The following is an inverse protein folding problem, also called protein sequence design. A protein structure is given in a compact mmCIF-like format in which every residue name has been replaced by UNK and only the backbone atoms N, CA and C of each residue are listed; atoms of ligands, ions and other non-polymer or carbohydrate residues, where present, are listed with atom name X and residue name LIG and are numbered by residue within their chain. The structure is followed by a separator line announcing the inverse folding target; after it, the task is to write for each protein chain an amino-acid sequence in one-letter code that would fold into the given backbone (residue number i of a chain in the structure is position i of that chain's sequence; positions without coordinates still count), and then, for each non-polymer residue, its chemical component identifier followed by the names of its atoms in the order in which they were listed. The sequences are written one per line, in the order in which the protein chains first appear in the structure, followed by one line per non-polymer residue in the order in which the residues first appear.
data_IF_710767831971
#
_entry.id   IF_710767831971
#
_cell.length_a   1.000
_cell.length_b   1.000
_cell.length_c   1.000
_cell.angle_alpha   90.00
_cell.angle_beta   90.00
_cell.angle_gamma   90.00
#
_symmetry.space_group_name_H-M   'P 1'
#
loop_
_entity.id
_entity.type
_entity.pdbx_description
1 polymer ?
#
# COMPACT_ATOMS: atom_id res chain seq x y z
N UNK A 1 26.16 -22.48 -6.39
CA UNK A 1 26.19 -24.09 -6.67
C UNK A 1 25.65 -24.91 -7.04
N UNK A 2 25.59 -25.53 -8.03
CA UNK A 2 24.36 -26.50 -8.13
C UNK A 2 25.01 -28.00 -8.28
N UNK A 3 23.60 -28.78 -8.18
CA UNK A 3 23.24 -30.06 -7.41
C UNK A 3 23.77 -31.30 -8.64
N UNK A 4 24.15 -30.92 -9.74
CA UNK A 4 24.16 -31.80 -10.79
C UNK A 4 26.05 -31.58 -10.52
N UNK A 5 26.68 -30.87 -10.50
CA UNK A 5 28.39 -31.09 -10.99
C UNK A 5 29.17 -30.29 -9.78
N UNK A 6 28.30 -29.78 -9.15
CA UNK A 6 28.57 -28.57 -7.70
C UNK A 6 29.70 -27.95 -8.06
N UNK A 7 29.65 -27.35 -9.13
CA UNK A 7 30.87 -26.37 -9.78
C UNK A 7 30.30 -25.24 -8.92
N UNK A 8 31.54 -24.02 -8.69
CA UNK A 8 31.07 -22.89 -7.73
C UNK A 8 31.05 -21.68 -8.96
N UNK A 9 29.72 -21.54 -9.63
CA UNK A 9 29.96 -20.64 -10.54
C UNK A 9 30.25 -19.13 -9.97
N UNK A 10 30.66 -17.91 -10.19
CA UNK A 10 30.67 -16.38 -9.40
C UNK A 10 29.38 -15.62 -9.49
N UNK A 11 29.15 -14.32 -9.14
CA UNK A 11 27.98 -14.06 -8.49
C UNK A 11 26.94 -13.63 -10.04
N UNK A 12 25.89 -13.70 -9.87
CA UNK A 12 25.48 -12.98 -11.27
C UNK A 12 25.26 -14.02 -12.50
N UNK A 13 25.39 -14.92 -12.42
CA UNK A 13 25.59 -16.59 -13.18
C UNK A 13 24.20 -17.07 -13.25
N UNK A 14 22.77 -17.09 -14.13
CA UNK A 14 21.66 -17.76 -13.93
C UNK A 14 22.20 -19.19 -14.43
N UNK A 15 23.19 -19.62 -15.09
CA UNK A 15 23.18 -21.00 -15.19
C UNK A 15 24.62 -22.02 -14.70
N UNK A 16 24.86 -22.93 -14.42
CA UNK A 16 26.54 -23.46 -14.70
C UNK A 16 27.21 -23.56 -15.82
N UNK A 17 28.72 -22.58 -15.42
CA UNK A 17 29.29 -22.52 -16.91
C UNK A 17 29.92 -24.42 -17.19
N UNK A 18 30.03 -24.78 -16.15
CA UNK A 18 30.17 -26.08 -16.52
C UNK A 18 29.34 -27.05 -17.17
N UNK A 19 27.80 -27.31 -16.03
CA UNK A 19 27.28 -27.89 -17.13
C UNK A 19 25.91 -27.59 -17.38
N UNK A 20 25.81 -25.93 -17.17
CA UNK A 20 24.64 -25.98 -18.39
C UNK A 20 23.33 -25.84 -17.25
N UNK A 21 23.59 -26.21 -16.03
CA UNK A 21 22.32 -26.37 -14.96
C UNK A 21 21.48 -24.97 -14.83
N UNK A 22 20.57 -24.80 -14.43
CA UNK A 22 19.83 -23.06 -13.48
C UNK A 22 20.71 -23.17 -12.24
N UNK A 23 21.28 -22.25 -11.82
CA UNK A 23 21.45 -21.76 -10.15
C UNK A 23 20.32 -20.88 -9.53
N UNK A 24 19.86 -21.60 -8.75
CA UNK A 24 18.55 -21.34 -8.41
C UNK A 24 18.76 -20.46 -6.52
N UNK A 25 20.19 -21.04 -6.09
CA UNK A 25 20.79 -20.55 -4.98
C UNK A 25 21.83 -20.12 -5.07
N UNK A 26 22.46 -18.48 -4.32
CA UNK A 26 22.91 -17.51 -4.78
C UNK A 26 23.53 -17.24 -2.74
N UNK A 27 24.80 -17.13 -2.65
CA UNK A 27 24.61 -16.97 -1.22
C UNK A 27 25.05 -15.16 -1.28
N UNK A 28 24.82 -14.46 0.38
CA UNK A 28 24.66 -13.59 1.40
C UNK A 28 25.98 -13.13 0.72
N UNK A 29 26.33 -11.91 0.16
CA UNK A 29 28.04 -11.20 0.06
C UNK A 29 28.41 -10.65 1.36
N UNK A 30 27.14 -10.71 2.48
CA UNK A 30 27.78 -9.82 3.77
C UNK A 30 27.83 -11.06 4.95
N UNK A 31 27.28 -11.61 5.00
CA UNK A 31 27.28 -13.40 5.74
C UNK A 31 27.51 -14.54 5.05
N UNK A 32 27.70 -14.34 3.81
CA UNK A 32 28.10 -15.96 3.48
C UNK A 32 26.59 -17.10 3.07
N UNK A 33 25.85 -16.77 3.63
CA UNK A 33 24.12 -17.30 4.07
C UNK A 33 23.70 -17.95 2.64
N UNK A 34 23.06 -18.72 2.85
CA UNK A 34 22.47 -19.20 1.09
C UNK A 34 21.16 -18.46 1.19
N UNK A 35 20.78 -18.49 -0.28
CA UNK A 35 19.78 -17.46 -0.23
C UNK A 35 19.13 -17.87 -1.48
N UNK A 36 17.67 -17.96 -1.55
CA UNK A 36 17.11 -18.23 -3.00
C UNK A 36 17.19 -16.97 -3.42
N UNK A 37 18.06 -17.01 -4.95
CA UNK A 37 17.60 -15.58 -6.25
C UNK A 37 16.32 -14.77 -6.06
N UNK A 38 15.22 -15.67 -5.50
CA UNK A 38 14.11 -14.66 -5.48
C UNK A 38 13.74 -13.98 -4.24
N UNK A 39 15.12 -14.04 -3.36
CA UNK A 39 15.12 -13.04 -2.32
C UNK A 39 15.33 -11.63 -2.00
N UNK A 40 14.55 -10.97 -1.88
CA UNK A 40 15.22 -9.43 -1.78
C UNK A 40 16.43 -8.89 -0.45
N UNK A 41 15.75 -9.72 1.00
CA UNK A 41 17.10 -9.48 2.19
C UNK A 41 17.40 -11.04 1.97
N UNK A 42 18.45 -11.14 3.19
CA UNK A 42 19.12 -12.11 3.45
C UNK A 42 18.38 -12.17 4.90
N UNK A 43 17.82 -13.60 4.89
CA UNK A 43 17.52 -13.98 5.90
C UNK A 43 17.97 -14.50 7.41
N UNK A 44 19.64 -14.65 7.12
CA UNK A 44 20.33 -14.46 8.15
C UNK A 44 21.10 -12.87 8.71
N UNK A 45 21.05 -12.03 8.27
CA UNK A 45 21.82 -10.82 8.79
C UNK A 45 21.17 -9.91 8.11
N UNK A 46 19.48 -9.54 7.62
CA UNK A 46 19.18 -8.46 6.97
C UNK A 46 19.30 -7.67 5.67
N UNK A 47 21.00 -8.04 4.99
CA UNK A 47 21.31 -7.08 4.30
C UNK A 47 20.58 -7.34 2.69
N UNK A 48 20.07 -6.61 2.31
CA UNK A 48 19.35 -6.20 0.54
C UNK A 48 20.70 -7.58 -0.29
N UNK A 49 20.19 -8.11 -0.99
CA UNK A 49 20.55 -9.36 -2.09
C UNK A 49 20.21 -8.55 -3.37
N UNK A 50 19.42 -8.25 -3.69
CA UNK A 50 19.27 -7.23 -5.05
C UNK A 50 20.14 -6.38 -5.41
N UNK A 51 21.58 -6.46 -5.77
CA UNK A 51 22.13 -4.99 -6.75
C UNK A 51 22.91 -5.33 -7.81
N UNK A 52 22.57 -6.69 -8.57
CA UNK A 52 22.60 -6.82 -9.80
C UNK A 52 21.63 -7.28 -11.06
N UNK A 53 20.38 -6.47 -11.09
CA UNK A 53 20.12 -6.21 -12.03
C UNK A 53 19.97 -4.54 -12.77
N UNK A 54 21.28 -4.13 -12.97
CA UNK A 54 21.53 -3.09 -13.82
C UNK A 54 21.60 -3.37 -15.40
N UNK A 55 19.99 -3.26 -15.04
CA UNK A 55 19.48 -2.95 -16.40
C UNK A 55 18.83 -1.67 -15.96
N UNK A 56 20.08 -0.48 -15.95
CA UNK A 56 19.86 0.85 -16.05
C UNK A 56 19.40 1.01 -17.14
N UNK A 57 17.67 0.78 -17.65
CA UNK A 57 17.31 1.28 -18.76
C UNK A 57 15.52 0.65 -18.72
N UNK A 58 15.00 1.22 -17.67
CA UNK A 58 13.74 1.35 -17.78
C UNK A 58 13.08 2.25 -17.22
N UNK A 59 13.82 3.19 -16.86
CA UNK A 59 12.97 4.65 -16.62
C UNK A 59 12.48 5.20 -17.58
N UNK A 60 11.26 4.95 -17.64
CA UNK A 60 10.17 5.33 -18.61
C UNK A 60 8.91 5.43 -18.01
N UNK A 61 8.53 6.54 -17.63
CA UNK A 61 7.26 6.81 -17.10
C UNK A 61 6.32 5.97 -16.17
N UNK A 62 6.64 6.16 -14.98
CA UNK A 62 5.18 5.05 -13.60
C UNK A 62 4.29 6.66 -14.94
N UNK A 63 3.31 5.91 -14.93
CA UNK A 63 2.05 6.34 -14.55
C UNK A 63 1.93 6.70 -13.81
N UNK A 64 1.14 7.92 -13.43
CA UNK A 64 0.42 8.17 -11.84
C UNK A 64 0.61 6.99 -10.83
N UNK A 65 0.69 7.36 -9.27
CA UNK A 65 0.82 6.22 -8.60
C UNK A 65 -0.75 5.53 -8.63
N UNK A 66 -0.37 4.19 -9.20
CA UNK A 66 -1.72 3.45 -9.41
C UNK A 66 -2.83 3.21 -7.64
N UNK A 67 -3.69 3.92 -7.32
CA UNK A 67 -4.41 3.74 -5.90
C UNK A 67 -4.40 2.40 -5.95
N UNK A 68 -3.56 1.64 -5.09
CA UNK A 68 -3.60 0.61 -3.98
C UNK A 68 -4.69 1.31 -3.45
N UNK A 69 -5.86 0.37 -3.19
CA UNK A 69 -6.98 0.72 -2.48
C UNK A 69 -7.04 0.21 -0.94
N UNK A 70 -6.30 1.12 -0.73
CA UNK A 70 -6.44 1.67 0.73
C UNK A 70 -7.41 2.88 0.73
N UNK A 71 -8.46 2.38 0.97
CA UNK A 71 -9.01 3.73 1.01
C UNK A 71 -8.76 4.61 2.60
N UNK A 72 -7.24 5.20 2.24
CA UNK A 72 -6.63 6.14 3.08
C UNK A 72 -8.07 7.58 2.89
N UNK A 73 -9.11 7.52 4.05
CA UNK A 73 -9.94 8.03 4.32
C UNK A 73 -9.36 9.67 4.84
N UNK A 74 -9.36 10.61 3.76
CA UNK A 74 -8.70 11.40 3.99
C UNK A 74 -9.61 12.39 5.07
N UNK A 75 -8.41 12.00 6.45
CA UNK A 75 -9.46 12.78 7.58
C UNK A 75 -9.71 14.22 7.93
N UNK A 76 -9.21 15.27 6.51
CA UNK A 76 -9.19 16.59 6.68
C UNK A 76 -10.92 16.49 5.65
N UNK A 77 -10.69 15.52 4.82
CA UNK A 77 -12.71 15.22 4.09
C UNK A 77 -13.75 15.09 4.93
N UNK A 78 -13.37 13.80 5.76
CA UNK A 78 -14.07 13.07 6.67
C UNK A 78 -14.87 14.60 7.81
N UNK A 79 -13.69 15.23 8.63
CA UNK A 79 -13.79 15.99 9.23
C UNK A 79 -14.17 17.29 8.77
N UNK A 80 -14.67 18.10 7.07
CA UNK A 80 -15.43 19.25 6.55
C UNK A 80 -17.15 18.53 6.49
N UNK A 81 -17.13 17.23 6.28
CA UNK A 81 -18.43 16.63 5.95
C UNK A 81 -19.18 16.64 7.33
N UNK A 82 -18.85 16.46 8.21
CA UNK A 82 -19.02 16.35 9.91
C UNK A 82 -19.33 18.23 10.22
N UNK A 83 -18.43 18.76 9.96
CA UNK A 83 -19.05 20.01 10.37
C UNK A 83 -20.29 20.85 9.29
N UNK A 84 -20.38 20.36 7.75
CA UNK A 84 -21.34 20.96 6.68
C UNK A 84 -23.07 19.96 8.10
N UNK A 85 -22.53 18.80 8.08
CA UNK A 85 -24.15 18.00 8.91
C UNK A 85 -24.31 18.47 9.94
N UNK A 86 -23.25 18.95 10.77
CA UNK A 86 -23.48 20.14 12.38
C UNK A 86 -24.25 21.30 12.10
N UNK A 87 -23.21 22.19 10.70
CA UNK A 87 -24.13 23.41 10.47
C UNK A 87 -25.60 23.09 10.10
N UNK A 88 -25.94 21.92 9.43
CA UNK A 88 -27.79 22.00 8.79
C UNK A 88 -28.47 20.94 9.75
N UNK A 89 -27.88 20.94 11.72
CA UNK A 89 -28.87 20.45 12.47
C UNK A 89 -29.06 21.22 13.36
N UNK A 90 -28.85 23.11 13.00
CA UNK A 90 -29.67 24.07 13.27
C UNK A 90 -30.79 24.34 12.47
N UNK A 91 -32.40 24.28 12.37
CA UNK A 91 -32.72 24.54 13.85
C UNK A 91 -34.21 23.51 14.44
N UNK A 92 -33.71 22.76 15.37
CA UNK A 92 -35.59 22.66 15.55
C UNK A 92 -35.87 23.96 16.35
N UNK A 93 -36.71 24.84 15.08
CA UNK A 93 -37.00 26.06 15.32
C UNK A 93 -37.66 25.53 17.07
N UNK A 94 -37.87 26.11 17.97
CA UNK A 94 -38.55 26.33 19.09
C UNK A 94 -39.87 26.70 18.92
N UNK A 95 -40.33 26.08 18.70
CA UNK A 95 -42.17 26.40 18.32
C UNK A 95 -42.60 27.32 19.79
N UNK A 96 -43.08 28.40 20.30
CA UNK A 96 -43.75 29.06 21.58
C UNK A 96 -44.54 29.01 21.61
N UNK A 97 -45.05 29.00 22.63
CA UNK A 97 -46.56 28.76 23.41
C UNK A 97 -47.46 29.32 22.78
N UNK A 98 -46.81 30.33 21.78
CA UNK A 98 -47.57 31.82 21.23
C UNK A 98 -48.29 31.08 19.97
N UNK A 99 -47.02 30.22 18.91
CA UNK A 99 -47.85 29.68 17.68
C UNK A 99 -47.97 28.55 17.82
N UNK A 100 -48.27 27.42 18.88
CA UNK A 100 -49.22 26.37 19.16
C UNK A 100 -50.40 26.83 19.31
N UNK A 101 -51.40 28.29 20.35
CA UNK A 101 -52.44 28.80 20.32
C UNK A 101 -52.54 29.49 18.83
N UNK A 102 -52.26 30.06 18.52
CA UNK A 102 -52.77 30.19 16.57
C UNK A 102 -53.00 29.08 16.11
N UNK A 103 -52.26 27.95 15.68
CA UNK A 103 -52.60 26.70 15.10
C UNK A 103 -53.98 26.23 15.41
N UNK A 104 -53.93 26.35 16.91
CA UNK A 104 -55.30 25.25 17.32
C UNK A 104 -56.61 26.98 17.56
N UNK A 105 -56.26 27.54 17.34
CA UNK A 105 -57.36 28.64 16.97
C UNK A 105 -57.90 28.89 15.55
N UNK A 106 -56.72 28.80 14.73
CA UNK A 106 -56.78 28.38 12.80
C UNK A 106 -58.11 27.09 12.66
N UNK A 107 -58.13 25.74 13.77
CA UNK A 107 -58.73 24.47 13.58
C UNK A 107 -59.78 24.55 14.08
N UNK A 108 -60.06 25.69 15.20
CA UNK A 108 -61.41 25.45 15.60
C UNK A 108 -62.42 26.34 14.92
N UNK A 109 -61.65 27.78 13.79
CA UNK A 109 -63.03 27.74 13.27
C UNK A 109 -63.36 27.30 11.92
N UNK A 110 -63.25 26.12 11.77
CA UNK A 110 -63.97 25.10 10.80
C UNK A 110 -65.25 24.30 11.16
#
# INVERSE_FOLDING_TARGET
MVTNCHHKNPLGFAFCVTCGESITTSRCPRCGFACDQRFIFCGGCGRELQALNSGAEIMSAMPAPMQTRVRRYDLAALMVEYELEAASKGSNGKVNQDDIRAMLEMMQKK
#
